data_IF_866619922935
#
_entry.id   IF_866619922935
#
_cell.length_a   1.000
_cell.length_b   1.000
_cell.length_c   1.000
_cell.angle_alpha   90.00
_cell.angle_beta   90.00
_cell.angle_gamma   90.00
#
_symmetry.space_group_name_H-M   'P 1'
#
loop_
_entity.id
_entity.type
_entity.pdbx_description
1 polymer ?
#
# COMPACT_ATOMS: atom_id res chain seq x y z
N UNK A 1 -1.40 21.54 5.99
CA UNK A 1 -2.11 20.12 5.35
C UNK A 1 -3.44 21.03 4.36
N UNK A 2 -4.40 21.87 5.01
CA UNK A 2 -5.44 22.31 3.95
C UNK A 2 -5.04 22.86 3.00
N UNK A 3 -4.04 24.01 3.04
CA UNK A 3 -3.74 24.78 1.80
C UNK A 3 -2.94 24.05 0.98
N UNK A 4 -2.13 22.74 0.77
CA UNK A 4 -2.09 21.71 0.19
C UNK A 4 -2.34 20.82 -0.61
N UNK A 5 -3.60 20.87 0.03
CA UNK A 5 -5.09 20.16 -0.31
C UNK A 5 -5.88 20.80 -1.54
N UNK A 6 -5.46 22.28 -0.80
CA UNK A 6 -6.46 22.96 -1.87
C UNK A 6 -5.85 23.03 -3.33
N UNK A 7 -3.96 23.47 -3.10
CA UNK A 7 -3.52 23.72 -3.96
C UNK A 7 -3.75 21.95 -5.50
N UNK A 8 -3.92 20.67 -4.86
CA UNK A 8 -3.99 19.69 -5.81
C UNK A 8 -5.42 19.64 -5.92
N UNK A 9 -6.43 20.24 -5.52
CA UNK A 9 -7.64 20.55 -5.50
C UNK A 9 -7.89 21.43 -7.29
N UNK A 10 -7.45 22.67 -7.09
CA UNK A 10 -7.42 23.98 -7.94
C UNK A 10 -6.20 23.39 -9.05
N UNK A 11 -5.28 22.42 -8.92
CA UNK A 11 -4.60 21.94 -10.19
C UNK A 11 -5.38 20.72 -10.73
N UNK A 12 -6.08 20.08 -10.24
CA UNK A 12 -6.83 18.64 -10.82
C UNK A 12 -8.29 19.74 -11.03
N UNK A 13 -8.55 20.12 -11.06
CA UNK A 13 -9.81 20.96 -11.48
C UNK A 13 -9.44 21.72 -12.62
N UNK A 14 -8.14 22.28 -13.07
CA UNK A 14 -7.73 23.21 -14.09
C UNK A 14 -7.38 21.50 -15.12
N UNK A 15 -6.53 20.54 -15.13
CA UNK A 15 -6.99 19.72 -15.45
C UNK A 15 -7.01 17.97 -14.99
N UNK A 16 -8.17 17.61 -14.93
CA UNK A 16 -8.70 16.63 -14.30
C UNK A 16 -7.90 15.45 -14.98
N UNK A 17 -7.47 15.23 -16.39
CA UNK A 17 -6.47 14.64 -16.84
C UNK A 17 -5.07 13.76 -15.86
N UNK A 18 -4.65 15.17 -14.89
CA UNK A 18 -2.97 15.10 -14.81
C UNK A 18 -2.99 14.07 -14.13
N UNK A 19 -2.81 12.69 -14.51
CA UNK A 19 -2.74 11.46 -13.34
C UNK A 19 -1.51 11.54 -12.47
N UNK A 20 -0.24 11.76 -13.19
CA UNK A 20 0.65 11.84 -12.15
C UNK A 20 0.44 12.85 -10.77
N UNK A 21 0.04 14.03 -11.06
CA UNK A 21 -0.95 15.32 -9.87
C UNK A 21 -1.61 14.55 -9.14
N UNK A 22 -2.67 13.44 -9.50
CA UNK A 22 -3.76 13.12 -9.36
C UNK A 22 -3.14 12.08 -8.13
N UNK A 23 -1.91 11.15 -8.54
CA UNK A 23 -1.29 10.18 -7.63
C UNK A 23 -0.33 10.70 -6.87
N UNK A 24 0.33 12.20 -7.11
CA UNK A 24 1.13 12.88 -5.80
C UNK A 24 -0.30 13.27 -4.42
N UNK A 25 -1.14 13.50 -5.02
CA UNK A 25 -2.27 13.84 -4.23
C UNK A 25 -2.98 12.51 -3.58
N UNK A 26 -3.45 11.88 -3.69
CA UNK A 26 -3.25 10.46 -3.42
C UNK A 26 -2.55 10.27 -2.85
N UNK A 27 -1.12 10.00 -2.72
CA UNK A 27 -0.05 10.06 -1.67
C UNK A 27 -0.47 11.35 -0.06
N UNK A 28 -0.30 12.11 -0.45
CA UNK A 28 -0.92 12.97 0.29
C UNK A 28 -1.90 12.89 1.25
N UNK A 29 -3.16 12.04 0.66
CA UNK A 29 -4.16 11.60 1.27
C UNK A 29 -3.57 10.48 2.13
N UNK A 30 -3.23 9.43 2.05
CA UNK A 30 -2.77 8.31 2.36
C UNK A 30 -1.85 8.73 3.79
N UNK A 31 -0.79 9.64 3.12
CA UNK A 31 -0.43 10.29 4.52
C UNK A 31 -0.64 11.45 5.64
N UNK A 32 -2.24 11.60 5.16
CA UNK A 32 -3.41 11.82 6.52
C UNK A 32 -4.07 11.28 6.75
N UNK A 33 -3.40 9.39 6.72
CA UNK A 33 -4.92 8.58 6.76
C UNK A 33 -6.18 8.71 6.27
N UNK A 34 -6.32 9.74 4.95
CA UNK A 34 -7.55 9.48 4.74
C UNK A 34 -7.79 8.82 3.46
N UNK A 35 -8.24 7.47 3.84
CA UNK A 35 -8.38 6.29 2.92
C UNK A 35 -9.40 6.31 1.81
N UNK A 36 -10.72 6.96 2.41
CA UNK A 36 -11.52 6.90 1.64
C UNK A 36 -11.61 7.91 0.51
N UNK A 37 -11.08 9.46 0.74
CA UNK A 37 -10.77 10.60 -0.48
C UNK A 37 -9.83 9.68 -1.00
N UNK A 38 -8.36 9.05 -0.58
CA UNK A 38 -7.70 8.52 -1.36
C UNK A 38 -8.52 7.71 -2.29
N UNK A 39 -8.78 6.72 -2.00
CA UNK A 39 -9.85 5.37 -2.89
C UNK A 39 -10.32 6.67 -4.23
N UNK A 40 -11.53 7.15 -3.68
CA UNK A 40 -12.17 8.52 -4.43
C UNK A 40 -10.91 8.98 -5.55
N UNK A 41 -10.21 9.31 -5.33
CA UNK A 41 -9.25 10.09 -6.14
C UNK A 41 -8.82 8.82 -7.19
N UNK A 42 -8.66 7.65 -6.61
CA UNK A 42 -7.87 6.61 -7.35
C UNK A 42 -9.13 5.66 -8.30
N UNK A 43 -10.24 5.94 -8.13
CA UNK A 43 -11.55 5.94 -9.17
C UNK A 43 -11.47 7.11 -9.77
N UNK A 44 -10.84 8.18 -9.75
CA UNK A 44 -10.75 9.08 -10.93
C UNK A 44 -9.49 9.29 -12.02
N UNK A 45 -8.50 7.92 -11.99
CA UNK A 45 -7.53 8.06 -12.47
C UNK A 45 -8.14 7.02 -13.76
N UNK A 46 -6.99 7.79 -15.04
CA UNK A 46 -7.47 7.38 -16.72
C UNK A 46 -6.51 5.93 -16.55
N UNK A 47 -7.07 5.22 -17.50
CA UNK A 47 -6.48 4.14 -17.69
C UNK A 47 -5.04 4.10 -18.26
N UNK A 48 -4.01 4.92 -17.91
CA UNK A 48 -3.02 4.98 -18.48
C UNK A 48 -2.12 5.37 -17.12
N UNK A 49 -2.74 5.34 -16.18
CA UNK A 49 -2.27 5.72 -14.41
C UNK A 49 -1.34 4.81 -14.38
N UNK A 50 -2.10 3.58 -14.96
CA UNK A 50 -1.19 1.84 -14.79
C UNK A 50 -0.06 2.08 -15.23
N UNK A 51 0.59 2.87 -16.05
CA UNK A 51 2.21 3.11 -16.50
C UNK A 51 3.16 4.01 -15.65
N UNK A 52 2.16 4.43 -14.97
CA UNK A 52 2.69 5.38 -14.20
C UNK A 52 3.56 4.75 -12.95
N UNK A 53 5.29 5.32 -12.84
CA UNK A 53 6.00 4.24 -11.90
C UNK A 53 5.46 4.16 -10.06
N UNK A 54 4.19 5.78 -9.53
CA UNK A 54 3.96 5.22 -7.89
C UNK A 54 2.74 4.61 -8.32
N UNK A 55 1.74 4.03 -9.61
CA UNK A 55 0.55 3.94 -9.28
C UNK A 55 0.53 2.29 -8.70
N UNK A 56 1.62 1.41 -8.75
CA UNK A 56 1.56 0.15 -8.39
C UNK A 56 1.68 0.45 -6.54
N UNK A 57 2.95 1.23 -6.21
CA UNK A 57 2.94 1.51 -4.64
C UNK A 57 1.89 1.82 -4.03
N UNK A 58 0.98 2.91 -4.84
CA UNK A 58 0.31 3.55 -4.22
C UNK A 58 -0.92 3.02 -4.02
N UNK A 59 -1.34 1.94 -4.94
CA UNK A 59 -2.96 1.05 -4.77
C UNK A 59 -2.53 0.06 -4.04
N UNK A 60 -0.80 -0.82 -3.90
CA UNK A 60 -0.45 -1.85 -2.40
C UNK A 60 -1.32 -0.92 -1.09
N UNK A 61 -0.46 -0.17 -1.13
CA UNK A 61 -0.27 1.28 0.16
C UNK A 61 -2.27 1.33 0.59
N UNK A 62 -2.61 1.73 -0.85
CA UNK A 62 -4.47 1.68 -0.45
C UNK A 62 -4.77 0.55 0.04
N UNK A 63 -4.57 -0.20 -0.60
CA UNK A 63 -4.93 -1.69 -0.20
C UNK A 63 -5.12 -2.37 1.14
N UNK A 64 -3.51 -2.01 1.70
CA UNK A 64 -3.08 -2.20 2.89
C UNK A 64 -3.51 -1.75 3.79
N UNK A 65 -3.61 -0.39 3.62
CA UNK A 65 -4.60 0.82 4.62
C UNK A 65 -5.87 0.15 4.91
N UNK A 66 -6.63 -0.21 3.84
CA UNK A 66 -7.91 -0.66 4.37
C UNK A 66 -8.01 -1.77 4.72
N UNK A 67 -6.99 -2.94 4.78
CA UNK A 67 -7.10 -3.83 5.64
C UNK A 67 -6.44 -3.76 7.14
N UNK A 68 -5.80 -3.30 7.41
CA UNK A 68 -4.70 -3.33 8.68
C UNK A 68 -5.76 -3.11 9.85
N UNK A 69 -7.13 -2.20 9.98
CA UNK A 69 -7.87 -3.00 10.41
C UNK A 69 -8.43 -3.75 11.59
N UNK A 70 -8.55 -5.03 10.50
CA UNK A 70 -8.82 -5.93 10.60
C UNK A 70 -7.54 -7.15 11.55
N UNK A 71 -6.36 -6.57 11.21
CA UNK A 71 -4.92 -7.11 11.46
C UNK A 71 -4.55 -6.78 13.40
N UNK A 72 -3.99 -8.02 13.61
CA UNK A 72 -3.74 -8.01 15.21
C UNK A 72 -2.45 -7.24 15.12
N UNK A 73 -2.26 -6.53 16.18
CA UNK A 73 -1.19 -5.75 16.63
C UNK A 73 0.01 -6.15 16.01
N UNK A 74 0.81 -5.13 15.63
CA UNK A 74 2.33 -5.13 15.11
C UNK A 74 3.18 -6.12 15.68
N UNK A 75 3.19 -5.52 16.94
CA UNK A 75 4.11 -6.44 18.43
C UNK A 75 3.48 -7.98 18.17
N UNK A 76 1.89 -8.48 18.45
CA UNK A 76 1.43 -9.81 18.06
C UNK A 76 2.03 -10.67 17.37
N UNK A 77 2.41 -9.91 15.77
CA UNK A 77 2.44 -10.25 14.57
C UNK A 77 3.82 -10.74 14.70
N UNK A 78 4.99 -9.58 15.49
CA UNK A 78 6.25 -10.03 15.57
C UNK A 78 6.72 -10.84 16.08
N UNK A 79 5.44 -11.22 17.30
CA UNK A 79 5.69 -12.41 18.29
C UNK A 79 5.78 -13.89 17.87
N UNK A 80 4.53 -13.92 17.13
CA UNK A 80 4.00 -14.87 16.31
C UNK A 80 4.93 -15.28 15.26
N UNK A 81 5.90 -14.35 14.57
CA UNK A 81 6.77 -14.65 13.43
C UNK A 81 7.79 -15.23 14.03
N UNK A 82 8.72 -14.65 15.10
CA UNK A 82 9.72 -14.76 16.37
C UNK A 82 9.79 -16.79 16.56
N UNK A 83 8.27 -16.54 17.16
CA UNK A 83 7.80 -17.63 17.62
C UNK A 83 7.91 -19.05 16.82
N UNK A 84 7.07 -19.05 15.30
CA UNK A 84 6.93 -20.23 13.94
C UNK A 84 7.30 -18.96 12.91
N UNK A 85 8.73 -19.04 12.49
CA UNK A 85 9.21 -18.17 11.09
C UNK A 85 8.81 -19.48 9.69
N UNK A 86 7.60 -20.16 10.15
CA UNK A 86 6.84 -20.73 8.86
C UNK A 86 6.08 -20.08 9.22
N UNK A 87 4.76 -19.40 9.77
CA UNK A 87 3.57 -18.66 9.94
C UNK A 87 3.59 -17.88 8.88
N UNK A 88 3.22 -18.17 7.48
CA UNK A 88 3.59 -17.50 6.23
C UNK A 88 2.14 -16.53 6.44
N UNK A 89 0.98 -16.65 7.13
CA UNK A 89 0.14 -15.81 7.32
C UNK A 89 0.33 -14.78 8.35
N UNK A 90 0.79 -14.71 8.73
CA UNK A 90 1.68 -14.22 10.21
C UNK A 90 2.74 -12.97 9.53
N UNK A 91 3.29 -13.43 8.18
CA UNK A 91 4.44 -12.80 8.04
C UNK A 91 3.54 -11.72 6.78
N UNK A 92 2.69 -12.21 6.23
CA UNK A 92 1.71 -11.44 5.21
C UNK A 92 1.12 -10.25 5.87
N UNK A 93 0.09 -10.74 7.18
CA UNK A 93 -0.05 -9.82 7.57
C UNK A 93 0.76 -8.73 8.54
N UNK A 94 2.08 -8.89 8.70
CA UNK A 94 2.96 -7.91 8.96
C UNK A 94 3.27 -7.51 8.00
N UNK A 95 3.95 -7.84 6.35
CA UNK A 95 4.27 -6.90 5.46
C UNK A 95 3.07 -6.21 5.19
N UNK A 96 1.56 -6.44 5.13
CA UNK A 96 0.72 -5.03 4.85
C UNK A 96 0.79 -3.87 6.05
N UNK A 97 0.85 -4.65 7.17
CA UNK A 97 1.18 -3.26 8.36
C UNK A 97 2.18 -2.76 7.84
N UNK A 98 3.39 -3.26 7.85
CA UNK A 98 4.96 -2.73 7.44
C UNK A 98 4.45 -1.54 5.70
N UNK A 99 3.65 -2.32 5.49
CA UNK A 99 3.82 -1.37 4.04
C UNK A 99 2.58 0.37 4.31
N UNK A 100 1.71 -0.42 5.15
CA UNK A 100 0.34 1.05 4.84
C UNK A 100 1.33 2.09 6.00
N UNK A 101 2.78 1.72 6.87
CA UNK A 101 3.16 2.48 7.64
C UNK A 101 4.54 2.88 6.74
N UNK A 102 4.77 2.72 5.63
CA UNK A 102 5.95 3.18 4.34
C UNK A 102 7.17 2.33 4.52
N UNK A 103 6.94 1.30 6.11
CA UNK A 103 8.33 0.45 5.79
C UNK A 103 8.51 -0.58 5.19
N UNK A 104 9.07 -0.49 3.97
CA UNK A 104 8.81 -0.87 2.60
C UNK A 104 9.76 -1.53 3.01
N UNK A 105 11.26 -1.87 3.28
CA UNK A 105 12.29 -2.52 3.28
C UNK A 105 12.22 -3.23 4.58
N UNK A 106 11.16 -3.48 5.67
CA UNK A 106 10.82 -4.32 6.69
C UNK A 106 9.91 -5.68 6.12
N UNK A 107 8.74 -4.64 5.67
CA UNK A 107 7.88 -5.29 4.72
C UNK A 107 8.54 -6.33 3.43
N UNK A 108 9.42 -5.82 2.52
CA UNK A 108 9.92 -6.58 1.81
C UNK A 108 10.50 -8.00 2.35
N UNK A 109 11.45 -7.67 3.52
CA UNK A 109 11.73 -8.78 4.31
C UNK A 109 11.04 -10.11 4.35
N UNK A 110 9.60 -9.72 4.76
CA UNK A 110 8.45 -10.56 5.09
C UNK A 110 8.03 -11.25 3.83
N UNK A 111 8.23 -10.82 3.22
CA UNK A 111 7.49 -10.92 1.71
C UNK A 111 8.59 -12.17 0.95
N UNK A 112 9.90 -11.47 1.10
CA UNK A 112 10.85 -12.28 0.41
C UNK A 112 11.30 -13.89 1.32
N UNK A 113 11.24 -13.93 2.58
CA UNK A 113 10.98 -14.92 3.75
C UNK A 113 9.54 -15.97 3.09
N UNK A 114 8.28 -14.87 2.88
CA UNK A 114 7.16 -16.40 1.90
C UNK A 114 8.13 -16.39 0.92
N UNK A 115 8.11 -15.89 -0.01
CA UNK A 115 8.67 -16.11 -1.38
C UNK A 115 9.71 -17.74 -1.40
N UNK A 116 10.50 -17.39 -0.47
CA UNK A 116 11.41 -18.43 -0.03
C UNK A 116 10.95 -19.93 0.88
N UNK A 117 10.22 -19.53 0.88
CA UNK A 117 9.65 -20.58 1.89
C UNK A 117 8.38 -21.29 1.32
N UNK A 118 7.56 -20.74 0.75
CA UNK A 118 6.72 -21.16 -0.27
C UNK A 118 6.13 -20.02 -1.28
N UNK A 119 7.04 -20.37 -2.59
CA UNK A 119 6.23 -19.22 -3.99
C UNK A 119 5.12 -19.52 -4.37
N UNK A 120 3.99 -20.18 -3.51
CA UNK A 120 3.04 -20.60 -4.35
C UNK A 120 2.14 -20.55 -3.03
N UNK A 121 2.29 -19.76 -2.12
CA UNK A 121 1.35 -19.51 -1.18
C UNK A 121 0.83 -18.52 -1.45
N UNK A 122 -1.04 -18.72 -1.35
CA UNK A 122 -1.60 -17.52 -1.86
C UNK A 122 -1.51 -16.89 -3.25
N UNK A 123 -1.51 -18.03 -3.93
CA UNK A 123 -1.52 -17.53 -5.65
C UNK A 123 -0.21 -16.64 -5.90
N UNK A 124 1.03 -16.95 -5.51
CA UNK A 124 2.35 -16.14 -5.41
C UNK A 124 1.93 -14.83 -4.75
N UNK A 125 1.06 -14.41 -3.61
CA UNK A 125 1.06 -13.52 -2.87
C UNK A 125 2.31 -12.37 -2.54
N UNK A 126 3.03 -13.30 -1.85
CA UNK A 126 4.70 -12.99 -2.00
C UNK A 126 5.05 -11.89 -2.79
N UNK A 127 5.76 -12.89 -4.06
CA UNK A 127 6.33 -12.17 -5.09
C UNK A 127 5.20 -11.15 -5.64
N UNK A 128 3.91 -11.39 -5.88
CA UNK A 128 2.83 -10.34 -6.66
C UNK A 128 3.06 -8.84 -5.65
N UNK A 129 2.87 -9.12 -4.27
CA UNK A 129 3.15 -7.97 -3.46
C UNK A 129 4.28 -6.75 -3.98
N UNK A 130 5.68 -7.59 -4.07
CA UNK A 130 7.10 -7.08 -4.41
C UNK A 130 7.21 -6.08 -5.03
N UNK A 131 5.98 -6.88 -6.37
CA UNK A 131 5.99 -5.63 -8.02
C UNK A 131 5.09 -5.29 -7.97
N UNK A 132 4.40 -4.88 -7.00
CA UNK A 132 3.34 -3.65 -6.69
C UNK A 132 3.88 -2.98 -6.03
#
# INVERSE_FOLDING_TARGET
REAAQASFQAALAYDPGADTARLTYIGFLLDGNKIADAETEFGLLSPRATQEDAYAALQTRLEAMKGVGDLPDGAELKARVAANPADLPARLDLAHLLIARREYEAALEQLLEIVRSDRGFEDDVGRKTMLS
#
